data_IF_978724403238
#
_entry.id   IF_978724403238
#
_cell.length_a   1.000
_cell.length_b   1.000
_cell.length_c   1.000
_cell.angle_alpha   90.00
_cell.angle_beta   90.00
_cell.angle_gamma   90.00
#
_symmetry.space_group_name_H-M   'P 1'
#
loop_
_entity.id
_entity.type
_entity.pdbx_description
1 polymer ?
#
# COMPACT_ATOMS: atom_id res chain seq x y z
N UNK A 1 -11.74 5.84 27.88
CA UNK A 1 -11.47 6.25 26.26
C UNK A 1 -12.42 6.48 25.74
N UNK A 2 -13.10 7.48 25.05
CA UNK A 2 -13.99 7.07 23.92
C UNK A 2 -13.53 8.09 22.86
N UNK A 3 -14.04 7.58 21.75
CA UNK A 3 -13.67 7.56 20.67
C UNK A 3 -14.66 8.73 20.34
N UNK A 4 -14.72 10.59 18.91
CA UNK A 4 -16.17 10.70 19.56
C UNK A 4 -15.84 10.89 18.07
N UNK A 5 -16.53 10.10 17.06
CA UNK A 5 -16.98 9.82 15.92
C UNK A 5 -16.91 11.19 14.75
N UNK A 6 -18.22 11.83 15.33
CA UNK A 6 -18.11 13.23 14.99
C UNK A 6 -17.49 14.54 14.22
N UNK A 7 -16.35 14.09 15.63
CA UNK A 7 -15.23 14.89 14.95
C UNK A 7 -14.18 14.23 14.33
N UNK A 8 -14.37 12.78 14.39
CA UNK A 8 -13.17 12.16 13.51
C UNK A 8 -13.61 11.92 11.54
N UNK A 9 -14.84 12.04 11.50
CA UNK A 9 -15.44 11.69 10.19
C UNK A 9 -15.61 13.03 9.58
N UNK A 10 -15.34 12.96 8.13
CA UNK A 10 -14.46 13.64 6.93
C UNK A 10 -13.53 14.23 7.47
N UNK A 11 -12.49 14.18 7.75
CA UNK A 11 -11.03 14.25 8.13
C UNK A 11 -10.47 14.24 6.74
N UNK A 12 -10.29 15.10 6.28
CA UNK A 12 -8.69 15.05 5.54
C UNK A 12 -7.49 14.51 6.09
N UNK A 13 -6.84 13.00 5.85
CA UNK A 13 -5.44 12.97 6.81
C UNK A 13 -4.13 12.93 6.31
N UNK A 14 -3.98 13.14 4.85
CA UNK A 14 -2.58 13.55 4.17
C UNK A 14 -3.14 13.73 2.74
N UNK A 15 -1.98 15.00 2.08
CA UNK A 15 -2.03 14.92 0.77
C UNK A 15 -0.95 14.76 0.55
N UNK A 16 -0.19 13.38 -0.19
CA UNK A 16 1.63 13.01 -0.38
C UNK A 16 1.49 12.29 -1.79
N UNK A 17 2.56 12.50 -2.20
CA UNK A 17 3.35 11.78 -3.61
C UNK A 17 3.40 10.06 -3.01
N UNK A 18 3.14 9.39 -3.85
CA UNK A 18 3.88 8.16 -3.47
C UNK A 18 4.42 7.59 -4.36
N UNK A 19 6.01 6.76 -4.71
CA UNK A 19 6.03 6.14 -5.85
C UNK A 19 6.16 4.98 -5.84
N UNK A 20 5.49 4.37 -7.15
CA UNK A 20 5.89 2.70 -7.26
C UNK A 20 7.07 2.39 -8.00
N UNK A 21 7.90 2.51 -7.40
CA UNK A 21 9.39 2.76 -8.31
C UNK A 21 9.72 0.76 -8.53
N UNK A 22 10.15 0.42 -9.79
CA UNK A 22 10.35 -0.73 -10.52
C UNK A 22 11.20 -1.59 -9.21
N UNK A 23 12.35 -1.24 -8.46
CA UNK A 23 12.66 -2.19 -7.28
C UNK A 23 11.67 -2.34 -6.40
N UNK A 24 10.59 -1.79 -6.09
CA UNK A 24 9.94 -1.95 -5.10
C UNK A 24 8.64 -2.95 -5.47
N UNK A 25 8.45 -2.67 -6.82
CA UNK A 25 7.27 -3.67 -7.19
C UNK A 25 7.84 -4.73 -7.24
N UNK A 26 8.75 -5.09 -7.43
CA UNK A 26 9.65 -6.39 -7.71
C UNK A 26 9.76 -7.02 -6.58
N UNK A 27 10.38 -6.36 -5.31
CA UNK A 27 10.94 -6.68 -4.45
C UNK A 27 9.32 -7.07 -3.13
N UNK A 28 8.26 -6.09 -3.88
CA UNK A 28 6.87 -6.56 -3.12
C UNK A 28 6.51 -8.17 -3.36
N UNK A 29 6.55 -7.90 -4.83
CA UNK A 29 5.91 -9.51 -5.60
C UNK A 29 7.06 -10.90 -4.91
N UNK A 30 8.49 -10.18 -4.91
CA UNK A 30 9.06 -11.48 -3.81
C UNK A 30 8.77 -12.02 -2.33
N UNK A 31 8.45 -10.61 -2.10
CA UNK A 31 7.59 -10.80 -0.45
C UNK A 31 6.65 -11.43 -0.46
N UNK A 32 6.18 -11.69 -1.46
CA UNK A 32 4.30 -12.03 -0.89
C UNK A 32 4.25 -13.87 -1.90
N UNK A 33 5.79 -14.11 -2.04
CA UNK A 33 6.00 -15.15 -2.84
C UNK A 33 6.18 -15.87 -4.48
N UNK A 34 5.78 -14.88 -4.72
CA UNK A 34 6.59 -15.09 -6.30
C UNK A 34 7.77 -15.36 -6.49
N UNK A 35 8.58 -16.43 -7.78
CA UNK A 35 9.52 -17.17 -7.99
C UNK A 35 9.92 -18.10 -6.74
N UNK A 36 9.37 -18.42 -5.57
CA UNK A 36 9.53 -19.36 -5.00
C UNK A 36 9.63 -20.75 -5.25
N UNK A 37 9.55 -21.23 -6.56
CA UNK A 37 9.87 -21.68 -8.12
C UNK A 37 10.63 -20.74 -8.56
N UNK A 38 12.13 -21.03 -8.80
CA UNK A 38 13.04 -20.49 -9.42
C UNK A 38 12.40 -20.74 -10.94
N UNK A 39 11.88 -21.85 -11.39
CA UNK A 39 11.71 -21.93 -12.65
C UNK A 39 10.45 -21.97 -13.26
N UNK A 40 9.22 -21.02 -12.38
CA UNK A 40 8.63 -20.68 -12.88
C UNK A 40 8.04 -19.58 -13.57
N UNK A 41 8.35 -19.10 -15.00
CA UNK A 41 8.39 -18.43 -15.97
C UNK A 41 7.60 -17.45 -15.76
N UNK A 42 6.28 -17.89 -15.43
CA UNK A 42 5.12 -16.79 -15.53
C UNK A 42 4.93 -16.12 -14.35
N UNK A 43 6.04 -16.08 -13.30
CA UNK A 43 5.98 -14.86 -12.08
C UNK A 43 7.14 -13.92 -12.92
N UNK A 44 8.12 -13.95 -13.85
CA UNK A 44 9.08 -13.10 -14.37
C UNK A 44 8.12 -11.52 -14.98
N UNK A 45 6.90 -11.90 -15.52
CA UNK A 45 6.23 -10.30 -15.03
C UNK A 45 6.22 -9.98 -14.32
N UNK A 46 6.36 -10.40 -12.53
CA UNK A 46 6.42 -9.64 -11.48
C UNK A 46 7.41 -8.93 -11.06
N UNK A 47 8.66 -9.92 -11.76
CA UNK A 47 9.89 -10.38 -10.69
C UNK A 47 11.14 -9.88 -11.43
N UNK A 48 11.17 -9.76 -13.10
CA UNK A 48 12.24 -9.38 -13.53
C UNK A 48 11.66 -7.97 -14.48
N UNK A 49 12.28 -7.32 -14.77
CA UNK A 49 12.16 -6.03 -15.50
C UNK A 49 12.43 -6.10 -16.50
N UNK A 50 13.18 -6.75 -17.65
CA UNK A 50 13.29 -6.78 -19.07
C UNK A 50 12.54 -7.98 -19.20
N UNK A 51 11.30 -8.61 -19.05
CA UNK A 51 10.34 -9.11 -19.40
C UNK A 51 9.19 -8.24 -20.20
N UNK A 52 8.74 -8.90 -21.17
CA UNK A 52 7.70 -7.82 -22.25
C UNK A 52 6.74 -7.50 -21.50
N UNK A 53 5.98 -7.79 -20.65
CA UNK A 53 5.09 -7.65 -19.69
C UNK A 53 4.92 -6.92 -18.60
N UNK A 54 6.53 -7.22 -18.13
CA UNK A 54 6.72 -6.64 -16.94
C UNK A 54 5.66 -5.62 -16.09
N UNK A 55 5.33 -5.96 -14.85
CA UNK A 55 4.37 -5.29 -14.63
C UNK A 55 3.78 -4.83 -12.69
N UNK A 56 3.17 -4.75 -12.33
CA UNK A 56 2.92 -4.71 -10.74
C UNK A 56 1.89 -5.77 -10.54
N UNK A 57 2.14 -6.24 -8.65
CA UNK A 57 1.30 -7.05 -8.67
C UNK A 57 -0.16 -6.45 -7.90
N UNK A 58 -1.03 -6.33 -8.39
CA UNK A 58 -2.20 -5.29 -7.55
C UNK A 58 -2.14 -4.99 -6.48
N UNK A 59 -2.12 -5.80 -5.71
CA UNK A 59 -2.28 -5.32 -4.29
C UNK A 59 -0.97 -4.64 -3.68
N UNK A 60 -0.11 -4.50 -4.50
CA UNK A 60 0.67 -3.13 -3.97
C UNK A 60 0.42 -2.13 -3.07
N UNK A 61 -0.60 -1.30 -3.77
CA UNK A 61 -1.25 0.12 -3.69
C UNK A 61 -1.59 0.03 -2.55
N UNK A 62 -1.64 -1.20 -0.80
CA UNK A 62 -1.88 -1.07 0.04
C UNK A 62 -0.55 -0.16 0.48
N UNK A 63 0.83 -0.24 0.19
CA UNK A 63 2.10 0.12 0.53
C UNK A 63 1.44 2.13 0.66
N UNK A 64 0.84 2.61 -0.19
CA UNK A 64 1.05 3.82 -0.46
C UNK A 64 0.27 4.16 0.48
N UNK A 65 -1.14 3.69 1.19
CA UNK A 65 -1.44 4.15 3.19
C UNK A 65 0.05 4.83 3.82
N UNK A 66 1.32 4.04 3.77
CA UNK A 66 2.06 4.15 4.87
C UNK A 66 2.45 5.62 4.96
N UNK A 67 2.43 6.74 3.88
CA UNK A 67 3.36 7.80 3.50
C UNK A 67 1.78 8.98 5.23
N UNK A 68 0.53 8.42 5.24
CA UNK A 68 -0.03 9.19 5.99
C UNK A 68 -0.25 8.14 7.62
N UNK A 69 0.75 7.04 7.39
CA UNK A 69 -0.14 6.45 9.29
C UNK A 69 0.28 7.42 10.41
N UNK A 70 1.29 7.75 9.78
CA UNK A 70 1.65 9.37 11.60
C UNK A 70 0.27 10.17 11.89
N UNK A 71 0.13 11.03 10.84
CA UNK A 71 -1.30 11.72 10.66
C UNK A 71 -2.83 11.19 10.74
N UNK A 72 -2.81 10.12 10.31
CA UNK A 72 -4.00 9.07 11.06
C UNK A 72 -4.54 8.91 12.56
N UNK A 73 -3.10 8.58 12.84
CA UNK A 73 -3.31 9.11 14.76
C UNK A 73 -3.31 10.35 14.75
N UNK A 74 -3.18 11.51 14.37
CA UNK A 74 -3.78 12.88 14.64
C UNK A 74 -5.48 13.27 14.16
N UNK A 75 -5.88 12.27 13.97
CA UNK A 75 -7.15 12.51 13.46
C UNK A 75 -8.11 12.91 14.84
N UNK A 76 -9.05 13.85 14.62
CA UNK A 76 -9.66 14.33 15.60
C UNK A 76 -10.48 13.57 16.21
N UNK A 77 -11.05 14.08 17.22
CA UNK A 77 -11.94 12.46 18.12
C UNK A 77 -11.41 11.71 18.43
N UNK A 78 -10.18 11.00 17.82
CA UNK A 78 -9.30 9.83 17.99
C UNK A 78 -8.58 9.89 19.87
N UNK A 79 -8.31 9.67 21.07
CA UNK A 79 -7.70 9.13 22.53
C UNK A 79 -6.65 9.30 21.95
N UNK A 80 -5.89 9.74 22.92
CA UNK A 80 -4.11 9.07 22.48
C UNK A 80 -4.30 7.76 23.42
N UNK A 81 -3.59 6.77 22.66
CA UNK A 81 -3.72 5.47 22.57
C UNK A 81 -2.52 4.58 22.26
N UNK A 82 -2.50 3.68 23.27
CA UNK A 82 -1.16 3.21 22.27
C UNK A 82 -1.26 2.27 21.41
N UNK A 83 -0.51 2.58 20.41
CA UNK A 83 -0.62 1.88 18.81
C UNK A 83 -0.30 0.44 19.16
N UNK A 84 0.33 -0.08 19.79
CA UNK A 84 0.45 -1.40 19.93
C UNK A 84 -0.44 -2.17 20.34
N UNK A 85 -1.84 -1.76 20.50
CA UNK A 85 -3.22 -1.83 20.83
C UNK A 85 -4.35 -1.86 19.85
N UNK A 86 -3.66 -1.41 18.43
CA UNK A 86 -4.55 -1.67 17.46
C UNK A 86 -3.81 -2.71 16.83
N UNK A 87 -5.13 -3.42 16.02
CA UNK A 87 -5.24 -4.33 14.83
C UNK A 87 -5.69 -4.24 13.88
N UNK A 88 -5.26 -4.38 12.87
CA UNK A 88 -5.75 -4.20 11.52
C UNK A 88 -6.69 -5.41 11.36
N UNK A 89 -7.81 -4.27 10.93
CA UNK A 89 -8.84 -5.55 11.24
C UNK A 89 -9.74 -6.03 9.58
N UNK A 90 -9.60 -5.01 8.60
CA UNK A 90 -10.16 -5.33 7.16
C UNK A 90 -9.48 -4.13 6.24
N UNK A 91 -8.97 -5.00 5.21
CA UNK A 91 -8.26 -4.40 3.87
C UNK A 91 -9.30 -4.53 2.73
N UNK A 92 -9.62 -3.48 2.18
CA UNK A 92 -10.49 -3.31 0.80
C UNK A 92 -9.66 -2.67 -0.24
N UNK A 93 -9.60 -3.12 -1.51
CA UNK A 93 -8.95 -2.70 -2.27
C UNK A 93 -9.33 -2.20 -3.81
N UNK A 94 -9.99 -1.17 -4.48
CA UNK A 94 -10.46 -0.83 -5.56
C UNK A 94 -9.24 -0.58 -6.94
N UNK A 95 -8.89 -1.38 -7.61
CA UNK A 95 -8.29 -0.67 -8.79
C UNK A 95 -8.82 -0.59 -9.76
N UNK A 96 -8.88 0.71 -10.29
CA UNK A 96 -9.64 1.34 -11.25
C UNK A 96 -8.72 1.23 -12.47
N UNK A 97 -7.03 1.67 -12.34
CA UNK A 97 -6.22 1.58 -13.50
C UNK A 97 -5.27 0.60 -12.91
N UNK A 98 -4.81 -0.25 -13.94
CA UNK A 98 -3.48 -1.07 -13.73
C UNK A 98 -2.49 0.24 -12.96
N UNK A 99 -1.39 -0.37 -12.09
CA UNK A 99 -0.28 0.27 -11.65
C UNK A 99 0.52 0.03 -12.25
N UNK A 100 1.26 0.59 -12.92
CA UNK A 100 2.50 0.27 -13.55
C UNK A 100 3.86 0.53 -12.80
N UNK A 101 4.81 -0.32 -13.03
CA UNK A 101 5.93 0.03 -12.05
C UNK A 101 6.41 1.35 -12.85
N UNK A 102 7.48 2.33 -11.60
CA UNK A 102 7.69 3.96 -11.86
C UNK A 102 6.70 4.61 -11.98
N UNK A 103 5.33 4.41 -11.71
CA UNK A 103 4.07 5.49 -11.11
C UNK A 103 4.39 5.85 -10.04
N UNK A 104 4.03 7.54 -10.09
CA UNK A 104 3.69 8.04 -8.99
C UNK A 104 2.71 8.76 -8.60
N UNK A 105 1.60 8.66 -7.33
CA UNK A 105 0.24 8.68 -7.09
C UNK A 105 -0.20 9.54 -6.06
N UNK A 106 -0.75 10.73 -6.26
CA UNK A 106 -1.20 11.51 -5.15
C UNK A 106 -2.14 10.65 -4.20
N UNK A 107 -1.68 10.35 -2.93
CA UNK A 107 -2.21 9.86 -1.74
C UNK A 107 -3.16 11.00 -0.80
#
# INVERSE_FOLDING_TARGET
>A
MSVDPDKARGTVICEKDYVFSTELCQLYALSIGFNRDPLNEDHFKFTYELEDDFTSFPTIVVLSLKVCLIEMFDTPGLPQFNILQLLHGEQIIECINPIKPGTTVKC
#
